data_IF_748583345840
#
_entry.id   IF_748583345840
#
_cell.length_a   1.000
_cell.length_b   1.000
_cell.length_c   1.000
_cell.angle_alpha   90.00
_cell.angle_beta   90.00
_cell.angle_gamma   90.00
#
_symmetry.space_group_name_H-M   'P 1'
#
loop_
_entity.id
_entity.type
_entity.pdbx_description
1 polymer ?
#
# COMPACT_ATOMS: atom_id res chain seq x y z
N UNK A 1 -3.11 -16.60 -4.48
CA UNK A 1 -3.48 -16.16 -5.95
C UNK A 1 -3.34 -15.15 -6.15
N UNK A 2 -2.96 -14.28 -7.26
CA UNK A 2 -2.32 -13.06 -7.32
C UNK A 2 -3.93 -12.08 -7.58
N UNK A 3 -3.79 -10.67 -7.25
CA UNK A 3 -5.07 -9.75 -6.80
C UNK A 3 -4.93 -8.62 -7.62
N UNK A 4 -5.86 -8.18 -8.46
CA UNK A 4 -6.01 -7.53 -8.92
C UNK A 4 -6.75 -5.79 -7.71
N UNK A 5 -5.71 -5.15 -8.49
CA UNK A 5 -6.02 -4.26 -7.28
C UNK A 5 -6.06 -2.51 -8.24
N UNK A 6 -6.38 -1.55 -7.44
CA UNK A 6 -6.19 -0.19 -7.98
C UNK A 6 -5.20 0.73 -6.90
N UNK A 7 -4.06 1.24 -7.19
CA UNK A 7 -3.15 2.37 -6.42
C UNK A 7 -2.79 3.65 -7.36
N UNK A 8 -2.67 4.70 -6.54
CA UNK A 8 -1.81 5.79 -6.94
C UNK A 8 -0.66 5.66 -7.00
N UNK A 9 -0.16 5.54 -8.43
CA UNK A 9 1.51 5.75 -8.01
C UNK A 9 2.38 6.56 -7.91
N UNK A 10 3.82 6.76 -7.71
CA UNK A 10 4.62 7.91 -7.98
C UNK A 10 5.50 7.65 -8.35
N UNK A 11 5.60 8.52 -10.17
CA UNK A 11 6.91 8.37 -10.84
C UNK A 11 8.02 9.33 -10.04
N UNK A 12 7.79 10.26 -9.56
CA UNK A 12 8.78 11.47 -8.80
C UNK A 12 8.72 12.14 -9.81
N UNK A 13 10.02 13.45 -9.66
CA UNK A 13 10.03 14.66 -10.69
C UNK A 13 8.94 15.38 -10.62
N UNK A 14 8.37 15.78 -9.50
CA UNK A 14 6.98 16.54 -9.62
C UNK A 14 5.89 15.89 -10.17
N UNK A 15 5.84 14.77 -11.14
CA UNK A 15 4.99 13.94 -11.45
C UNK A 15 3.74 14.11 -10.93
N UNK A 16 2.28 14.28 -10.96
CA UNK A 16 0.96 14.06 -10.49
C UNK A 16 0.81 12.26 -9.87
N UNK A 17 0.57 12.16 -9.27
CA UNK A 17 -0.08 10.54 -8.61
C UNK A 17 -0.97 10.36 -10.03
N UNK A 18 -0.57 9.23 -10.38
CA UNK A 18 -1.55 8.34 -11.01
C UNK A 18 -2.36 7.41 -10.62
N UNK A 19 -3.36 6.27 -10.85
CA UNK A 19 -4.34 5.55 -10.13
C UNK A 19 -4.41 4.80 -11.58
N UNK A 20 -3.79 3.75 -11.08
CA UNK A 20 -3.61 2.71 -12.13
C UNK A 20 -3.74 1.10 -11.27
N UNK A 21 -4.33 0.68 -12.15
CA UNK A 21 -4.48 -1.11 -12.49
C UNK A 21 -3.33 -1.86 -11.79
N UNK A 22 -3.31 -2.61 -10.80
CA UNK A 22 -2.11 -3.19 -10.69
C UNK A 22 -2.69 -4.85 -10.36
N UNK A 23 -1.19 -5.79 -9.96
CA UNK A 23 -1.12 -6.96 -10.00
C UNK A 23 -1.02 -7.35 -8.13
N UNK A 24 -1.44 -7.42 -7.44
CA UNK A 24 -0.74 -7.97 -6.17
C UNK A 24 -0.32 -9.44 -6.20
N UNK A 25 0.72 -9.42 -5.93
CA UNK A 25 1.67 -11.10 -5.90
C UNK A 25 1.49 -12.20 -4.65
N UNK A 26 1.03 -13.13 -4.77
CA UNK A 26 0.24 -14.21 -3.50
C UNK A 26 1.34 -13.67 -2.27
N UNK A 27 0.50 -13.97 -1.26
CA UNK A 27 0.80 -13.92 0.22
C UNK A 27 2.18 -14.04 0.71
N UNK A 28 3.15 -13.51 1.21
CA UNK A 28 4.28 -14.68 1.95
C UNK A 28 3.50 -15.34 3.13
N UNK A 29 4.70 -16.11 3.65
CA UNK A 29 3.78 -16.77 4.47
C UNK A 29 3.98 -15.63 5.71
N UNK A 30 4.54 -14.57 5.76
CA UNK A 30 4.62 -13.31 7.40
C UNK A 30 4.02 -12.05 7.08
N UNK A 31 2.86 -12.48 5.45
CA UNK A 31 2.20 -11.06 4.63
C UNK A 31 0.92 -11.08 5.21
N UNK A 32 0.01 -9.97 5.48
CA UNK A 32 -1.27 -9.63 5.24
C UNK A 32 -1.81 -8.98 4.39
N UNK A 33 -2.62 -9.37 3.26
CA UNK A 33 -3.90 -8.72 2.42
C UNK A 33 -4.66 -8.00 3.03
N UNK A 34 -4.69 -6.64 2.93
CA UNK A 34 -5.97 -5.70 3.84
C UNK A 34 -6.62 -5.16 2.55
N UNK A 35 -8.10 -4.98 2.73
CA UNK A 35 -8.79 -4.13 1.77
C UNK A 35 -9.30 -2.78 2.47
N UNK A 36 -8.12 -2.12 2.05
CA UNK A 36 -7.95 -0.38 2.50
C UNK A 36 -9.70 0.54 2.83
N UNK A 37 -9.81 1.05 3.60
CA UNK A 37 -11.14 1.54 3.97
C UNK A 37 -10.95 3.41 3.92
N UNK A 38 -9.55 3.42 4.39
CA UNK A 38 -9.42 4.82 3.84
C UNK A 38 -7.74 5.12 4.07
N UNK A 39 -7.26 6.05 4.00
CA UNK A 39 -6.07 6.70 3.83
C UNK A 39 -5.99 8.06 3.71
N UNK A 40 -4.78 8.90 4.81
CA UNK A 40 -4.51 9.72 5.04
C UNK A 40 -3.79 10.42 3.61
N UNK A 41 -3.46 11.82 3.80
CA UNK A 41 -2.41 12.35 3.13
C UNK A 41 -1.12 13.09 4.16
N UNK A 42 -0.54 12.73 3.98
CA UNK A 42 1.09 13.34 4.76
C UNK A 42 1.87 14.06 3.77
N UNK A 43 2.55 15.29 4.30
CA UNK A 43 3.75 15.95 3.84
C UNK A 43 4.43 15.15 3.51
N UNK A 44 4.69 13.80 3.67
CA UNK A 44 6.11 13.26 3.66
C UNK A 44 5.91 12.37 1.92
N UNK A 45 4.46 11.93 1.62
CA UNK A 45 4.13 11.69 0.11
C UNK A 45 4.11 12.32 -0.94
N UNK A 46 4.43 13.80 -0.74
CA UNK A 46 4.70 15.08 -1.06
C UNK A 46 6.14 15.17 -1.29
N UNK A 47 6.86 14.91 -0.32
CA UNK A 47 7.99 15.33 -0.18
C UNK A 47 8.94 13.81 -1.05
N UNK A 48 8.54 13.06 -0.59
CA UNK A 48 8.71 11.66 -1.70
C UNK A 48 8.58 12.04 -3.39
N UNK A 49 7.07 12.24 -3.26
CA UNK A 49 7.28 12.40 -5.44
C UNK A 49 8.07 13.48 -5.50
N UNK A 50 8.32 14.96 -5.17
CA UNK A 50 9.42 15.94 -5.06
C UNK A 50 11.04 15.56 -5.22
N UNK A 51 11.65 14.56 -4.50
CA UNK A 51 12.32 13.57 -4.44
C UNK A 51 12.89 14.59 -3.66
N UNK A 52 12.46 14.67 -2.79
CA UNK A 52 13.13 15.29 -1.17
C UNK A 52 13.67 14.20 -0.10
N UNK A 53 13.02 13.19 -0.51
CA UNK A 53 13.53 12.22 0.14
C UNK A 53 14.30 10.86 -0.80
N UNK A 54 15.21 10.76 -0.60
CA UNK A 54 15.93 9.54 -1.29
C UNK A 54 15.05 8.02 -1.39
N UNK A 55 13.93 7.69 -1.85
CA UNK A 55 13.41 6.22 -2.38
C UNK A 55 13.42 5.88 -3.52
N UNK A 56 13.19 4.68 -4.12
CA UNK A 56 12.73 4.41 -5.72
C UNK A 56 12.03 4.77 -6.15
N UNK A 57 11.85 5.15 -7.28
CA UNK A 57 10.68 5.25 -8.14
C UNK A 57 10.30 3.94 -9.13
N UNK A 58 9.35 3.76 -9.66
CA UNK A 58 7.86 4.27 -9.06
C UNK A 58 7.44 3.35 -8.05
N UNK A 59 6.73 4.16 -6.89
CA UNK A 59 6.47 3.84 -5.68
C UNK A 59 4.97 4.03 -5.61
N UNK A 60 4.37 3.20 -4.46
CA UNK A 60 3.18 3.47 -3.97
C UNK A 60 3.21 3.78 -2.91
N UNK A 61 2.76 5.10 -2.45
CA UNK A 61 3.09 5.47 -0.81
C UNK A 61 1.77 6.00 -0.30
N UNK A 62 2.08 6.21 1.41
CA UNK A 62 1.15 6.05 2.15
C UNK A 62 1.28 5.12 3.63
N UNK A 63 1.36 5.64 4.69
CA UNK A 63 1.47 5.37 5.55
C UNK A 63 0.42 5.44 7.10
N UNK A 64 -0.84 6.46 6.49
CA UNK A 64 -2.19 6.33 7.48
C UNK A 64 -2.86 6.05 6.71
N UNK A 65 -2.80 4.72 6.76
CA UNK A 65 -4.09 3.60 6.19
C UNK A 65 -4.53 3.10 7.45
N UNK A 66 -6.23 3.08 7.05
CA UNK A 66 -6.73 2.07 7.40
C UNK A 66 -7.61 1.00 6.70
N UNK A 67 -7.63 -0.52 7.49
CA UNK A 67 -8.67 -1.11 6.38
C UNK A 67 -9.07 -2.53 7.30
N UNK A 68 -9.24 -3.51 6.61
CA UNK A 68 -9.71 -5.09 6.93
C UNK A 68 -9.02 -5.71 6.16
N UNK A 69 -8.58 -6.72 7.59
CA UNK A 69 -7.43 -8.17 6.98
C UNK A 69 -8.52 -8.68 6.13
N UNK A 70 -8.04 -8.65 4.88
CA UNK A 70 -8.71 -10.33 4.02
C UNK A 70 -8.28 -11.79 3.81
N UNK A 71 -6.98 -11.55 3.97
CA UNK A 71 -6.12 -12.91 3.72
C UNK A 71 -4.50 -12.59 4.76
N UNK A 72 -4.46 -13.74 5.75
CA UNK A 72 -3.19 -13.63 6.24
C UNK A 72 -2.07 -14.86 5.74
N UNK A 73 -1.05 -14.92 5.51
CA UNK A 73 0.14 -15.23 5.78
C UNK A 73 0.11 -16.86 6.70
N UNK A 74 0.89 -17.66 6.36
CA UNK A 74 0.41 -19.42 7.04
C UNK A 74 1.24 -18.43 8.30
N UNK A 75 2.16 -18.11 8.25
CA UNK A 75 3.28 -17.65 9.82
C UNK A 75 2.43 -16.20 10.35
N UNK A 76 1.13 -16.05 10.00
CA UNK A 76 0.65 -14.53 10.70
C UNK A 76 0.19 -15.20 11.99
N UNK A 77 0.15 -14.77 12.97
CA UNK A 77 -0.51 -15.05 13.97
C UNK A 77 -1.36 -13.99 15.47
N UNK A 78 -0.81 -12.59 14.82
CA UNK A 78 -1.24 -11.57 15.53
C UNK A 78 -2.51 -10.99 14.86
N UNK A 79 -2.86 -11.39 13.58
CA UNK A 79 -4.37 -10.53 12.91
C UNK A 79 -4.29 -11.99 12.67
N UNK A 80 -5.85 -11.34 12.17
CA UNK A 80 -7.06 -12.91 11.51
C UNK A 80 -8.08 -11.88 10.62
N UNK A 81 -8.38 -12.91 9.10
CA UNK A 81 -9.52 -12.32 8.20
C UNK A 81 -10.48 -11.74 9.05
N UNK A 82 -11.17 -10.48 9.00
CA UNK A 82 -11.79 -9.42 9.51
C UNK A 82 -11.30 -8.41 10.84
N UNK A 83 -10.06 -9.16 10.71
CA UNK A 83 -9.51 -7.61 11.79
C UNK A 83 -9.55 -6.45 11.29
N UNK A 84 -10.01 -5.10 12.62
CA UNK A 84 -9.49 -3.92 11.36
C UNK A 84 -8.47 -3.86 11.86
N UNK A 85 -7.73 -2.86 11.05
CA UNK A 85 -6.39 -2.40 11.63
C UNK A 85 -5.88 -1.05 10.80
N UNK A 86 -4.76 -0.45 11.49
CA UNK A 86 -4.54 1.02 11.06
C UNK A 86 -2.88 0.65 10.74
#
# INVERSE_FOLDING_TARGET
MPTNARAAICRGNEHPFVIEDVVLEDLQPNELKIRMVASGICHTDLAVRDKQLPVPHPIVLGHEGAGIVEEVGSEVSIAKPGDRVV
#
